data_IF_298126590023
#
_entry.id   IF_298126590023
#
_cell.length_a   1.000
_cell.length_b   1.000
_cell.length_c   1.000
_cell.angle_alpha   90.00
_cell.angle_beta   90.00
_cell.angle_gamma   90.00
#
_symmetry.space_group_name_H-M   'P 1'
#
loop_
_entity.id
_entity.type
_entity.pdbx_description
1 polymer ?
#
# COMPACT_ATOMS: atom_id res chain seq x y z
N UNK A 1 -2.97 -9.10 -7.96
CA UNK A 1 -2.11 -9.81 -6.54
C UNK A 1 -2.94 -10.01 -5.62
N UNK A 2 -3.93 -9.44 -5.45
CA UNK A 2 -4.71 -9.52 -3.59
C UNK A 2 -5.52 -11.02 -4.18
N UNK A 3 -6.02 -11.13 -5.39
CA UNK A 3 -6.53 -12.46 -5.73
C UNK A 3 -5.87 -13.39 -5.55
N UNK A 4 -4.84 -13.77 -6.10
CA UNK A 4 -3.69 -14.48 -6.05
C UNK A 4 -3.57 -14.65 -4.50
N UNK A 5 -2.79 -13.86 -4.03
CA UNK A 5 -2.58 -13.60 -2.18
C UNK A 5 -3.76 -14.63 -1.73
N UNK A 6 -5.29 -14.44 -1.65
CA UNK A 6 -6.35 -14.79 -1.45
C UNK A 6 -6.28 -16.76 -1.63
N UNK A 7 -5.89 -17.26 -2.76
CA UNK A 7 -5.53 -18.58 -3.58
C UNK A 7 -4.43 -19.00 -2.81
N UNK A 8 -3.87 -18.37 -2.59
CA UNK A 8 -2.45 -18.99 -2.35
C UNK A 8 -2.63 -19.43 -0.22
N UNK A 9 -3.23 -18.85 0.22
CA UNK A 9 -3.75 -19.00 2.08
C UNK A 9 -5.19 -19.90 1.72
N UNK A 10 -5.26 -20.80 0.40
CA UNK A 10 -6.18 -21.82 0.66
C UNK A 10 -5.14 -23.12 0.37
N UNK A 11 -3.80 -22.77 0.17
CA UNK A 11 -3.00 -23.96 0.16
C UNK A 11 -2.70 -24.35 1.55
N UNK A 12 -2.98 -25.39 2.02
CA UNK A 12 -2.83 -25.95 3.15
C UNK A 12 -1.79 -27.49 2.84
N UNK A 13 -0.41 -27.61 2.63
CA UNK A 13 0.20 -28.73 2.58
C UNK A 13 0.11 -29.80 3.56
N UNK A 14 -0.08 -31.06 3.05
CA UNK A 14 -0.57 -31.90 4.23
C UNK A 14 0.49 -33.12 3.41
N UNK A 15 0.86 -33.95 4.28
CA UNK A 15 1.28 -35.35 4.07
C UNK A 15 0.36 -36.21 3.45
N UNK A 16 0.54 -36.85 2.83
CA UNK A 16 0.16 -37.70 2.11
C UNK A 16 -0.01 -39.39 3.02
N UNK A 17 -0.86 -40.60 3.11
CA UNK A 17 -1.45 -41.01 3.94
C UNK A 17 -0.10 -42.19 3.91
N UNK A 18 0.61 -42.26 2.75
CA UNK A 18 1.70 -43.20 2.86
C UNK A 18 3.70 -42.32 3.04
N UNK A 19 3.03 -40.89 3.63
CA UNK A 19 4.32 -39.94 4.20
C UNK A 19 5.15 -40.10 3.26
N UNK A 20 5.29 -40.39 1.86
CA UNK A 20 6.05 -39.99 1.15
C UNK A 20 6.09 -39.31 -0.07
N UNK A 21 4.75 -38.30 0.29
CA UNK A 21 4.39 -36.97 -0.78
C UNK A 21 3.58 -36.15 0.11
N UNK A 22 4.00 -35.25 -0.43
CA UNK A 22 2.77 -33.41 -0.18
C UNK A 22 1.58 -33.72 -0.76
N UNK A 23 0.77 -33.16 -0.23
CA UNK A 23 -1.09 -33.12 -0.87
C UNK A 23 -1.17 -32.17 -0.71
N UNK A 24 -1.92 -31.28 -1.31
CA UNK A 24 -2.84 -30.11 -0.74
C UNK A 24 -4.09 -30.21 -0.11
N UNK A 25 -4.63 -29.87 0.85
CA UNK A 25 -5.87 -29.91 1.36
C UNK A 25 -7.50 -29.41 0.43
N UNK A 26 -8.32 -30.42 -0.19
CA UNK A 26 -9.12 -29.90 -1.46
C UNK A 26 -9.84 -29.27 -0.74
N UNK A 27 -10.57 -28.54 -1.49
CA UNK A 27 -11.66 -26.71 -1.45
C UNK A 27 -12.74 -27.29 -0.63
N UNK A 28 -12.81 -28.69 -0.28
CA UNK A 28 -14.33 -28.75 0.53
C UNK A 28 -13.63 -28.72 2.01
N UNK A 29 -12.23 -28.63 2.47
CA UNK A 29 -11.79 -29.34 3.92
C UNK A 29 -11.41 -27.77 4.32
N UNK A 30 -10.96 -26.91 3.46
CA UNK A 30 -9.72 -25.57 3.67
C UNK A 30 -11.10 -24.36 3.34
N UNK A 31 -12.28 -24.73 3.06
CA UNK A 31 -13.64 -23.87 2.61
C UNK A 31 -13.44 -22.99 4.00
N UNK A 32 -13.09 -21.85 4.77
CA UNK A 32 -13.53 -21.10 5.35
C UNK A 32 -13.14 -20.88 6.77
N UNK A 33 -11.76 -21.87 6.96
CA UNK A 33 -11.32 -21.83 8.61
C UNK A 33 -10.50 -20.91 8.54
N UNK A 34 -9.43 -20.48 7.83
CA UNK A 34 -8.89 -19.19 7.97
C UNK A 34 -8.65 -18.00 7.81
N UNK A 35 -9.80 -18.02 6.84
CA UNK A 35 -10.66 -17.03 5.96
C UNK A 35 -11.06 -15.89 7.39
N UNK A 36 -12.10 -16.74 8.04
CA UNK A 36 -12.56 -16.47 9.63
C UNK A 36 -11.63 -16.28 10.28
N UNK A 37 -10.86 -16.51 10.63
CA UNK A 37 -9.45 -16.64 11.68
C UNK A 37 -8.57 -14.85 11.67
N UNK A 38 -8.23 -15.30 10.34
CA UNK A 38 -7.70 -13.83 9.68
C UNK A 38 -7.82 -12.62 9.56
N UNK A 39 -9.57 -12.69 9.01
CA UNK A 39 -9.86 -11.42 8.17
C UNK A 39 -9.32 -11.20 7.05
N UNK A 40 -8.76 -12.11 6.36
CA UNK A 40 -8.10 -11.73 4.82
C UNK A 40 -8.50 -12.04 3.60
N UNK A 41 -9.24 -11.00 3.22
CA UNK A 41 -10.25 -10.70 2.81
C UNK A 41 -10.16 -9.02 2.02
N UNK A 42 -10.04 -9.86 -0.33
CA UNK A 42 -9.66 -8.68 -1.09
C UNK A 42 -10.75 -7.71 -0.95
N UNK A 43 -10.35 -6.94 -0.72
CA UNK A 43 -11.15 -5.31 -1.33
C UNK A 43 -11.32 -5.32 -2.55
N UNK A 44 -12.76 -5.42 -3.36
CA UNK A 44 -12.99 -5.38 -4.76
C UNK A 44 -12.77 -4.16 -5.70
N UNK A 45 -12.11 -3.85 -6.71
CA UNK A 45 -11.75 -2.98 -7.20
C UNK A 45 -12.62 -1.58 -7.12
N UNK A 46 -13.98 -1.82 -7.27
CA UNK A 46 -14.86 -1.04 -7.27
C UNK A 46 -15.10 -0.33 -6.19
N UNK A 47 -14.95 -1.03 -5.14
CA UNK A 47 -14.93 -0.43 -3.82
C UNK A 47 -13.78 -0.09 -3.44
N UNK A 48 -12.82 -0.26 -3.71
CA UNK A 48 -11.19 0.61 -3.92
C UNK A 48 -11.45 2.09 -4.38
N UNK A 49 -11.88 2.12 -5.86
CA UNK A 49 -11.72 3.26 -5.98
C UNK A 49 -13.19 4.69 -5.87
N UNK A 50 -13.95 3.70 -5.62
CA UNK A 50 -15.35 4.57 -5.06
C UNK A 50 -14.65 5.25 -3.76
N UNK A 51 -13.87 4.86 -2.94
CA UNK A 51 -13.10 5.29 -1.37
C UNK A 51 -12.09 6.03 -2.07
N UNK A 52 -11.62 6.14 -2.88
CA UNK A 52 -10.79 7.19 -3.64
C UNK A 52 -11.20 8.37 -4.25
N UNK A 53 -11.99 7.98 -4.92
CA UNK A 53 -12.55 9.00 -5.38
C UNK A 53 -13.47 10.23 -4.03
N UNK A 54 -13.90 9.75 -3.07
CA UNK A 54 -14.76 10.02 -2.24
C UNK A 54 -13.32 10.86 -1.30
N UNK A 55 -12.82 9.94 -1.07
CA UNK A 55 -11.52 9.98 0.21
C UNK A 55 -10.20 10.83 -0.02
N UNK A 56 -10.07 10.45 -0.92
CA UNK A 56 -8.29 10.70 -1.76
C UNK A 56 -8.43 12.12 -2.48
N UNK A 57 -9.13 11.80 -3.68
CA UNK A 57 -9.13 13.04 -4.86
C UNK A 57 -9.22 14.70 -3.85
N UNK A 58 -10.14 14.48 -3.01
CA UNK A 58 -10.72 15.89 -2.30
C UNK A 58 -9.79 16.78 -1.96
N UNK A 59 -8.56 15.49 -0.92
CA UNK A 59 -7.46 16.05 -0.47
C UNK A 59 -6.22 16.34 -1.42
N UNK A 60 -6.00 15.36 -2.40
CA UNK A 60 -5.38 15.84 -3.68
C UNK A 60 -5.54 16.94 -4.63
N UNK A 61 -6.80 17.32 -4.71
CA UNK A 61 -6.95 19.39 -4.97
C UNK A 61 -6.86 20.01 -4.54
N UNK A 62 -7.18 19.88 -3.02
CA UNK A 62 -6.58 20.67 -2.03
C UNK A 62 -5.28 21.11 -1.50
N UNK A 63 -4.36 20.08 -1.59
CA UNK A 63 -2.90 19.90 -1.38
C UNK A 63 -1.95 20.54 -3.07
N UNK A 64 -2.66 20.31 -4.34
CA UNK A 64 -2.28 21.28 -5.03
C UNK A 64 -2.45 22.32 -5.24
N UNK A 65 -3.50 23.23 -4.32
CA UNK A 65 -4.15 24.16 -4.20
C UNK A 65 -3.02 24.71 -2.75
N UNK A 66 -2.27 24.17 -2.04
CA UNK A 66 -1.45 24.52 -0.88
C UNK A 66 -2.48 24.49 0.20
N UNK A 67 -3.51 23.84 0.28
CA UNK A 67 -4.21 23.94 1.64
C UNK A 67 -4.04 23.02 2.16
N UNK A 68 -3.88 23.36 3.31
CA UNK A 68 -3.03 22.03 4.33
C UNK A 68 -1.85 21.74 3.88
N UNK A 69 -1.15 22.17 3.31
CA UNK A 69 0.70 21.72 2.95
C UNK A 69 1.18 22.31 4.34
N UNK A 70 2.17 21.69 5.29
CA UNK A 70 2.91 22.74 6.14
C UNK A 70 3.62 23.82 5.86
N UNK A 71 4.42 24.23 4.55
CA UNK A 71 4.98 25.11 4.56
C UNK A 71 4.57 25.96 3.18
N UNK A 72 3.53 26.16 2.59
CA UNK A 72 2.86 26.73 1.75
C UNK A 72 3.33 26.00 0.31
N UNK A 73 3.45 25.13 -0.04
CA UNK A 73 3.60 23.83 -0.92
C UNK A 73 2.30 23.71 -1.96
N UNK A 74 2.72 24.22 -3.21
CA UNK A 74 1.51 24.19 -4.08
C UNK A 74 1.99 23.51 -4.93
N UNK A 75 0.89 23.18 -6.57
CA UNK A 75 1.43 21.88 -7.10
C UNK A 75 1.52 20.73 -6.88
N UNK A 76 2.29 19.76 -7.67
CA UNK A 76 2.76 18.54 -7.25
C UNK A 76 3.77 18.66 -6.38
N UNK A 77 4.81 19.64 -5.52
CA UNK A 77 5.22 19.97 -4.25
C UNK A 77 4.00 19.20 -3.07
N UNK A 78 2.62 20.36 -3.51
CA UNK A 78 1.75 20.21 -2.50
C UNK A 78 1.09 19.12 -2.52
N UNK A 79 1.34 17.96 -4.08
CA UNK A 79 0.30 16.38 -3.27
C UNK A 79 1.90 15.70 -2.87
N UNK A 80 2.47 16.18 -2.79
CA UNK A 80 3.68 15.18 -2.22
C UNK A 80 4.06 15.54 -1.28
N UNK A 81 3.60 16.57 -0.58
CA UNK A 81 3.24 16.48 1.25
C UNK A 81 2.07 15.50 2.42
N UNK A 82 1.61 15.08 1.45
CA UNK A 82 0.51 14.39 1.85
C UNK A 82 1.06 12.44 1.90
N UNK A 83 0.51 11.91 3.14
CA UNK A 83 0.71 10.92 3.74
C UNK A 83 -0.16 9.81 3.80
N UNK A 84 -0.35 8.89 2.87
CA UNK A 84 -1.62 8.22 2.93
C UNK A 84 -1.41 6.88 3.83
N UNK A 85 -2.13 6.49 4.83
CA UNK A 85 -1.89 5.31 5.87
C UNK A 85 -2.98 4.25 5.73
N UNK A 86 -2.33 3.00 5.16
CA UNK A 86 -3.52 1.71 5.26
C UNK A 86 -2.93 0.74 6.96
N UNK A 87 -3.74 1.13 8.01
CA UNK A 87 -2.96 0.28 9.06
C UNK A 87 -3.52 -1.81 9.10
N UNK A 88 -4.41 -2.03 7.66
CA UNK A 88 -4.47 -3.27 7.36
C UNK A 88 -4.64 -3.68 6.39
N UNK A 89 -3.24 -3.02 5.67
CA UNK A 89 -2.93 -3.12 4.03
C UNK A 89 -2.83 -4.31 3.31
N UNK A 90 -3.56 -5.29 4.26
CA UNK A 90 -2.87 -6.88 3.54
C UNK A 90 -1.64 -7.06 2.09
N UNK A 91 -1.86 -7.23 1.19
CA UNK A 91 -1.24 -7.14 0.40
C UNK A 91 -0.64 -5.72 -0.30
N UNK A 92 -1.51 -4.71 0.07
CA UNK A 92 -0.95 -3.28 -0.73
C UNK A 92 -2.25 -2.73 -1.40
N UNK A 93 -3.35 -3.64 -1.70
CA UNK A 93 -4.00 -3.57 -2.97
C UNK A 93 -4.60 -2.07 -3.11
N UNK A 94 -5.37 -1.32 -2.01
CA UNK A 94 -5.43 0.43 -1.70
C UNK A 94 -4.33 1.00 -2.06
N UNK A 95 -3.26 0.59 -0.92
CA UNK A 95 -2.17 1.54 -1.10
C UNK A 95 -1.45 1.72 -2.74
N UNK A 96 -1.47 0.66 -3.39
CA UNK A 96 -1.35 0.50 -5.16
C UNK A 96 -2.33 1.31 -5.65
N UNK A 97 -3.38 1.83 -5.37
CA UNK A 97 -4.35 2.10 -6.36
C UNK A 97 -4.35 3.69 -6.09
N UNK A 98 -4.03 3.80 -4.77
CA UNK A 98 -3.92 5.48 -3.91
C UNK A 98 -2.36 5.60 -4.72
N UNK A 99 -1.65 5.10 -4.50
CA UNK A 99 -0.21 5.56 -5.26
C UNK A 99 -0.32 5.82 -6.55
N UNK A 100 -1.26 5.27 -7.57
CA UNK A 100 -1.14 5.31 -8.82
C UNK A 100 -2.30 6.48 -9.11
N UNK A 101 -2.76 7.14 -8.08
CA UNK A 101 -3.84 8.15 -8.13
C UNK A 101 -2.84 9.14 -7.82
N UNK A 102 -2.38 9.33 -7.15
CA UNK A 102 -1.58 10.60 -6.81
C UNK A 102 -0.36 10.85 -7.69
N UNK A 103 0.30 9.52 -7.85
CA UNK A 103 1.26 9.93 -9.10
C UNK A 103 0.81 10.27 -10.93
N UNK A 104 -0.25 10.00 -10.80
CA UNK A 104 -1.35 10.69 -12.06
C UNK A 104 -1.36 11.92 -11.83
N UNK A 105 -1.72 12.09 -10.54
CA UNK A 105 -1.83 14.03 -10.35
C UNK A 105 -0.57 14.42 -10.29
N UNK A 106 0.06 14.49 -9.56
CA UNK A 106 1.60 14.97 -9.91
C UNK A 106 2.34 14.88 -11.32
N UNK A 107 2.14 13.80 -12.07
CA UNK A 107 2.59 13.59 -13.23
C UNK A 107 1.86 14.67 -14.16
N UNK A 108 0.27 14.81 -14.01
CA UNK A 108 -0.16 16.05 -14.83
C UNK A 108 0.04 17.54 -14.48
N UNK A 109 -0.02 17.17 -13.02
CA UNK A 109 0.22 18.97 -12.73
C UNK A 109 1.63 19.40 -12.93
N UNK A 110 2.63 18.60 -12.72
CA UNK A 110 3.65 19.18 -13.31
C UNK A 110 4.09 19.28 -14.81
N UNK A 111 2.92 18.44 -15.95
CA UNK A 111 3.20 18.40 -17.00
C UNK A 111 2.62 20.33 -17.74
N UNK A 112 1.40 20.34 -16.88
CA UNK A 112 0.60 21.37 -16.99
C UNK A 112 1.44 22.87 -16.43
N UNK A 113 2.04 22.96 -15.86
CA UNK A 113 3.21 24.14 -15.24
C UNK A 113 3.79 24.15 -16.54
N UNK A 114 4.76 23.13 -16.86
CA UNK A 114 5.16 23.08 -17.78
C UNK A 114 5.00 23.54 -19.12
N UNK A 115 3.25 23.31 -19.59
CA UNK A 115 3.12 23.60 -20.71
C UNK A 115 3.08 22.02 -21.48
N UNK A 116 3.39 20.97 -21.04
CA UNK A 116 3.61 19.88 -21.89
C UNK A 116 2.63 18.97 -21.84
N UNK A 117 2.65 17.65 -22.62
CA UNK A 117 1.75 17.17 -22.85
C UNK A 117 2.21 15.69 -21.88
N UNK A 118 1.15 15.06 -20.98
CA UNK A 118 1.45 13.31 -20.02
C UNK A 118 2.60 13.19 -20.56
N UNK A 119 3.15 12.20 -20.10
CA UNK A 119 4.46 11.24 -20.38
C UNK A 119 4.36 9.96 -19.76
N UNK A 120 4.12 9.24 -19.95
CA UNK A 120 4.87 7.90 -19.64
C UNK A 120 5.63 8.06 -18.26
N UNK A 121 6.79 8.59 -18.66
CA UNK A 121 8.36 8.78 -18.09
C UNK A 121 8.33 9.58 -16.49
N UNK A 122 7.48 10.34 -16.77
CA UNK A 122 6.51 11.51 -15.81
C UNK A 122 6.34 10.67 -14.80
N UNK A 123 5.01 10.04 -15.32
CA UNK A 123 4.02 8.50 -14.33
C UNK A 123 5.50 8.03 -13.37
N UNK A 124 6.00 7.37 -13.76
CA UNK A 124 6.85 6.73 -13.46
C UNK A 124 7.27 7.02 -12.16
N UNK A 125 8.23 8.26 -12.73
CA UNK A 125 8.69 9.31 -11.96
C UNK A 125 7.99 9.69 -10.82
N UNK A 126 7.14 10.31 -11.15
CA UNK A 126 6.18 10.11 -9.58
C UNK A 126 5.66 9.13 -9.48
N UNK A 127 5.32 8.05 -9.00
CA UNK A 127 4.62 7.11 -9.10
C UNK A 127 6.31 6.64 -8.09
N UNK A 128 7.37 6.48 -8.34
CA UNK A 128 8.66 6.18 -7.25
C UNK A 128 8.33 7.10 -6.23
N UNK A 129 8.50 8.38 -6.61
CA UNK A 129 8.44 9.38 -4.96
C UNK A 129 7.28 9.40 -4.44
N UNK A 130 6.29 8.94 -5.03
CA UNK A 130 5.04 8.79 -3.76
C UNK A 130 4.80 7.88 -3.35
N UNK A 131 5.29 6.49 -4.00
CA UNK A 131 5.45 5.02 -3.26
C UNK A 131 6.75 5.44 -2.32
N UNK A 132 7.79 5.76 -2.38
CA UNK A 132 8.82 6.40 -1.38
C UNK A 132 8.81 7.15 -0.28
N UNK A 133 7.36 8.32 -0.45
CA UNK A 133 7.71 9.49 0.59
C UNK A 133 5.78 9.45 0.63
N UNK A 134 5.23 8.94 0.32
CA UNK A 134 3.64 9.37 0.85
C UNK A 134 2.95 7.61 1.05
N UNK A 135 3.41 6.84 1.01
CA UNK A 135 2.64 5.40 1.21
C UNK A 135 3.34 4.53 2.22
N UNK A 136 2.41 4.51 3.57
CA UNK A 136 2.55 4.16 4.22
C UNK A 136 1.40 2.58 4.64
N UNK A 137 1.85 1.63 5.37
CA UNK A 137 1.58 0.64 5.47
C UNK A 137 1.71 -0.32 6.83
N UNK A 138 0.37 -0.93 7.49
CA UNK A 138 0.84 -1.70 8.27
C UNK A 138 0.32 -2.98 8.20
N UNK A 139 0.41 -3.99 8.59
CA UNK A 139 0.02 -5.41 8.83
C UNK A 139 0.45 -6.34 9.53
N UNK A 140 -0.50 -7.19 10.20
CA UNK A 140 -0.20 -8.26 11.35
C UNK A 140 0.49 -9.22 10.99
N UNK A 141 0.37 -9.94 9.41
CA UNK A 141 0.69 -10.65 8.91
C UNK A 141 1.94 -10.62 7.84
N UNK A 142 3.24 -10.99 8.46
CA UNK A 142 4.66 -10.86 7.69
C UNK A 142 4.27 -11.02 6.03
N UNK A 143 3.52 -12.55 5.64
CA UNK A 143 3.54 -12.40 3.95
C UNK A 143 3.21 -11.60 3.48
N UNK A 144 1.60 -10.81 4.13
CA UNK A 144 1.14 -10.00 3.41
C UNK A 144 1.91 -8.82 3.12
N UNK A 145 2.76 -8.31 4.57
CA UNK A 145 3.45 -7.30 4.07
C UNK A 145 4.45 -7.14 3.70
N UNK A 146 5.17 -8.19 2.97
CA UNK A 146 5.98 -9.18 1.65
C UNK A 146 5.84 -8.68 0.33
N UNK A 147 4.36 -9.38 0.33
CA UNK A 147 3.92 -9.29 -0.90
C UNK A 147 3.39 -7.61 -1.35
N UNK A 148 2.91 -6.74 -0.18
CA UNK A 148 2.59 -5.48 -0.56
C UNK A 148 3.95 -4.67 -0.64
N UNK A 149 5.42 -5.16 -0.17
CA UNK A 149 6.48 -4.23 -0.33
C UNK A 149 7.02 -5.03 -1.82
N UNK A 150 6.47 -6.13 -2.47
CA UNK A 150 7.00 -6.77 -3.66
C UNK A 150 6.19 -5.96 -4.79
N UNK A 151 4.69 -5.37 -4.51
CA UNK A 151 3.68 -4.95 -5.29
C UNK A 151 4.19 -3.55 -5.75
N UNK A 152 4.56 -2.80 -4.46
CA UNK A 152 4.78 -1.50 -4.78
C UNK A 152 6.29 -1.12 -5.08
N UNK A 153 6.98 -1.99 -5.52
CA UNK A 153 8.30 -2.49 -6.01
C UNK A 153 8.29 -2.44 -7.38
N UNK A 154 7.50 -3.22 -7.70
CA UNK A 154 7.49 -3.63 -9.20
C UNK A 154 7.19 -2.51 -10.01
N UNK A 155 5.91 -1.63 -9.38
CA UNK A 155 5.02 -1.04 -9.76
C UNK A 155 5.67 0.43 -10.07
N UNK A 156 6.96 0.59 -8.80
CA UNK A 156 7.21 1.88 -8.89
C UNK A 156 8.86 1.69 -9.77
N UNK A 157 9.27 0.55 -10.46
CA UNK A 157 10.66 0.25 -10.94
C UNK A 157 10.88 1.60 -11.75
N UNK A 158 12.27 2.36 -11.86
CA UNK A 158 12.46 3.44 -12.71
C UNK A 158 13.34 2.55 -12.91
N UNK A 159 14.14 2.77 -14.72
CA UNK A 159 15.06 2.27 -15.22
C UNK A 159 16.14 3.17 -15.18
N UNK A 160 17.71 2.45 -14.75
CA UNK A 160 18.69 3.66 -14.06
C UNK A 160 19.16 3.96 -12.34
N UNK A 161 17.91 3.58 -11.94
CA UNK A 161 17.41 3.98 -10.23
C UNK A 161 18.04 2.88 -9.84
N UNK A 162 18.40 3.14 -8.42
CA UNK A 162 18.19 1.47 -7.44
C UNK A 162 16.49 1.33 -7.01
N UNK A 163 16.26 0.22 -6.38
CA UNK A 163 15.01 0.10 -5.79
C UNK A 163 14.75 0.72 -4.67
N UNK A 164 13.75 1.76 -3.95
CA UNK A 164 13.47 2.84 -3.25
C UNK A 164 13.49 0.99 -1.78
N UNK A 165 14.12 1.74 -0.86
CA UNK A 165 13.87 1.18 0.99
C UNK A 165 11.98 1.31 1.07
N UNK A 166 11.77 0.31 1.02
CA UNK A 166 10.11 0.72 1.51
C UNK A 166 9.74 -0.45 2.99
N UNK A 167 10.72 -0.76 3.47
CA UNK A 167 10.73 -1.58 4.74
C UNK A 167 10.79 -0.25 6.23
N UNK A 168 10.86 0.84 5.79
CA UNK A 168 10.04 2.10 6.81
C UNK A 168 8.94 2.61 6.37
N UNK A 169 8.35 2.24 5.41
CA UNK A 169 6.73 2.74 4.47
C UNK A 169 5.94 1.40 5.06
N UNK A 170 5.88 0.28 4.93
CA UNK A 170 5.60 -0.74 4.89
C UNK A 170 6.10 -1.45 5.80
N UNK A 171 5.40 -1.68 6.96
CA UNK A 171 5.71 -2.32 8.27
C UNK A 171 4.85 -3.88 8.85
N UNK A 172 5.80 -4.82 9.11
CA UNK A 172 5.14 -6.08 9.92
C UNK A 172 4.47 -5.49 11.42
N UNK A 173 3.31 -5.43 11.90
CA UNK A 173 3.06 -4.92 13.19
C UNK A 173 1.61 -4.94 13.60
N UNK A 174 1.49 -4.94 14.76
CA UNK A 174 -0.36 -4.57 14.86
C UNK A 174 -0.55 -3.64 15.45
N UNK A 175 -1.65 -2.49 14.52
CA UNK A 175 -2.16 -1.52 14.22
C UNK A 175 -3.03 -1.28 15.36
N UNK A 176 -3.21 -2.00 15.99
CA UNK A 176 -4.07 -2.41 17.87
C UNK A 176 -3.52 -1.94 18.73
N UNK A 177 -2.08 -2.49 18.97
CA UNK A 177 -1.16 -2.67 19.75
C UNK A 177 -0.22 -0.77 20.07
N UNK A 178 -0.75 0.22 18.88
CA UNK A 178 -0.02 0.86 19.12
C UNK A 178 0.45 2.25 19.89
N UNK A 179 -0.39 2.82 20.73
CA UNK A 179 -0.63 3.75 21.72
C UNK A 179 -1.84 3.42 22.85
N UNK A 180 -0.96 2.90 24.01
CA UNK A 180 -1.30 3.12 25.60
C UNK A 180 -1.98 4.60 26.19
N UNK A 181 -1.13 5.31 25.87
CA UNK A 181 -1.22 6.74 26.16
C UNK A 181 -0.78 7.88 25.05
N UNK A 182 -1.47 8.60 24.94
CA UNK A 182 -1.35 9.31 23.61
C UNK A 182 -0.13 10.35 23.83
N UNK A 183 0.45 10.47 25.52
CA UNK A 183 2.26 11.01 25.77
C UNK A 183 3.15 10.36 25.15
N UNK A 184 2.71 9.02 24.76
CA UNK A 184 3.55 7.70 24.14
C UNK A 184 4.17 8.28 22.76
N UNK A 185 3.07 9.47 22.02
CA UNK A 185 3.86 10.01 20.62
C UNK A 185 4.76 11.34 20.83
N UNK A 186 5.10 11.85 22.24
CA UNK A 186 6.15 12.33 22.56
C UNK A 186 7.48 11.53 22.84
N UNK A 187 7.06 10.76 23.58
CA UNK A 187 8.71 9.73 23.46
C UNK A 187 8.79 9.07 22.65
N UNK A 188 8.25 9.29 21.45
CA UNK A 188 8.54 7.66 20.50
C UNK A 188 7.92 6.48 20.64
N UNK A 189 7.85 5.46 19.77
CA UNK A 189 7.47 4.20 19.71
C UNK A 189 8.70 3.66 20.12
N UNK A 190 8.27 2.61 21.57
CA UNK A 190 9.93 1.95 21.86
C UNK A 190 10.09 0.52 21.06
N UNK A 191 11.33 0.00 21.47
CA UNK A 191 12.11 -0.14 20.32
C UNK A 191 11.61 -1.93 20.39
N UNK A 192 11.07 -2.39 21.90
CA UNK A 192 10.75 -3.39 21.99
C UNK A 192 9.47 -3.93 21.52
N UNK A 193 8.66 -3.20 21.60
CA UNK A 193 7.25 -3.32 20.78
C UNK A 193 6.77 -4.45 19.61
#
# INVERSE_FOLDING_TARGET
LGSVYESLLELVPRLAENHTLLDYAGGAETRGNQRKTTGSYYTPDSLVQTLLDSALDPVIADRRRGIGTPNGETGAEGILTMTVCDPACGSGHFLLAAARRMADAVARTRAEAEGETFDPAAFRHALREVVARCIFGVDRNDFAVELARVALWIESVEPGRPLGFLDANIRHGDALLGLSDLTMLTEGIPDAA
#
